data_IF_489822153379
#
_entry.id   IF_489822153379
#
_cell.length_a   1.000
_cell.length_b   1.000
_cell.length_c   1.000
_cell.angle_alpha   90.00
_cell.angle_beta   90.00
_cell.angle_gamma   90.00
#
_symmetry.space_group_name_H-M   'P 1'
#
loop_
_entity.id
_entity.type
_entity.pdbx_description
1 polymer ?
#
# COMPACT_ATOMS: atom_id res chain seq x y z
N UNK A 1 25.04 -11.68 -6.11
CA UNK A 1 23.69 -11.42 -5.54
C UNK A 1 24.06 -12.08 -4.11
N UNK A 2 23.89 -11.51 -3.20
CA UNK A 2 24.72 -12.47 -1.53
C UNK A 2 23.21 -13.14 -1.40
N UNK A 3 24.02 -13.86 -0.10
CA UNK A 3 22.63 -14.13 0.36
C UNK A 3 21.50 -14.01 1.33
N UNK A 4 22.01 -12.97 1.63
CA UNK A 4 21.34 -11.75 2.83
C UNK A 4 20.10 -10.94 1.62
N UNK A 5 21.01 -10.70 0.59
CA UNK A 5 19.71 -10.08 -0.21
C UNK A 5 18.89 -10.89 -1.19
N UNK A 6 19.05 -11.94 -1.34
CA UNK A 6 18.25 -13.05 -1.70
C UNK A 6 17.10 -13.44 -0.86
N UNK A 7 17.51 -12.87 0.32
CA UNK A 7 16.74 -13.51 1.72
C UNK A 7 15.38 -12.61 1.95
N UNK A 8 16.06 -11.29 2.03
CA UNK A 8 15.31 -10.22 2.00
C UNK A 8 14.30 -9.64 0.96
N UNK A 9 14.62 -9.90 -0.48
CA UNK A 9 14.08 -9.88 -1.77
C UNK A 9 12.57 -10.99 -1.45
N UNK A 10 12.98 -12.11 -0.93
CA UNK A 10 11.98 -13.06 -0.72
C UNK A 10 11.53 -12.38 -0.12
N UNK A 11 11.58 -12.46 1.24
CA UNK A 11 10.38 -11.92 2.57
C UNK A 11 9.72 -11.04 1.97
N UNK A 12 10.52 -9.86 1.18
CA UNK A 12 9.52 -8.75 0.94
C UNK A 12 8.50 -8.73 0.10
N UNK A 13 8.62 -10.12 -1.30
CA UNK A 13 7.93 -10.53 -1.70
C UNK A 13 6.49 -11.31 -1.54
N UNK A 14 6.99 -12.17 -0.64
CA UNK A 14 6.72 -12.96 0.14
C UNK A 14 5.34 -11.85 1.16
N UNK A 15 5.80 -10.74 1.84
CA UNK A 15 5.40 -9.89 2.68
C UNK A 15 3.93 -9.30 1.71
N UNK A 16 4.60 -9.04 0.80
CA UNK A 16 3.32 -8.38 -0.50
C UNK A 16 2.18 -9.14 -0.43
N UNK A 17 3.00 -9.96 -1.29
CA UNK A 17 1.49 -11.34 -1.67
C UNK A 17 0.74 -11.32 -0.24
N UNK A 18 1.45 -11.59 0.62
CA UNK A 18 0.53 -11.67 2.35
C UNK A 18 -0.66 -10.43 2.42
N UNK A 19 0.38 -9.25 2.15
CA UNK A 19 -0.64 -8.22 1.99
C UNK A 19 -1.88 -8.41 1.46
N UNK A 20 -1.35 -8.43 -0.04
CA UNK A 20 -2.44 -8.39 -1.05
C UNK A 20 -3.87 -9.08 -0.55
N UNK A 21 -3.56 -10.34 0.18
CA UNK A 21 -4.38 -11.58 0.55
C UNK A 21 -5.07 -10.96 1.31
N UNK A 22 -4.99 -9.90 2.42
CA UNK A 22 -5.33 -9.72 3.69
C UNK A 22 -6.04 -8.98 3.03
N UNK A 23 -5.90 -7.70 2.27
CA UNK A 23 -5.96 -6.47 1.89
C UNK A 23 -7.00 -6.86 1.09
N UNK A 24 -7.77 -7.96 0.16
CA UNK A 24 -8.29 -8.08 -0.67
C UNK A 24 -9.63 -8.88 0.18
N UNK A 25 -9.00 -9.62 1.16
CA UNK A 25 -9.83 -10.11 1.93
C UNK A 25 -10.62 -9.36 2.90
N UNK A 26 -10.40 -8.39 3.56
CA UNK A 26 -10.65 -7.72 4.02
C UNK A 26 -11.49 -6.43 3.34
N UNK A 27 -11.38 -6.08 1.82
CA UNK A 27 -12.71 -5.69 1.16
C UNK A 27 -14.09 -6.77 0.64
N UNK A 28 -13.47 -7.87 0.69
CA UNK A 28 -14.65 -8.67 0.77
C UNK A 28 -15.52 -8.97 1.82
N UNK A 29 -15.13 -8.62 2.98
CA UNK A 29 -15.34 -9.00 4.39
C UNK A 29 -16.26 -7.57 4.88
N UNK A 30 -15.09 -6.82 5.12
CA UNK A 30 -15.21 -5.16 4.92
C UNK A 30 -16.16 -4.19 4.35
N UNK A 31 -16.24 -2.83 4.80
CA UNK A 31 -16.93 -1.71 4.06
C UNK A 31 -15.81 -1.36 3.27
N UNK A 32 -15.33 -0.75 2.02
CA UNK A 32 -13.93 -0.18 1.45
C UNK A 32 -13.59 1.02 2.48
N UNK A 33 -14.45 2.26 2.91
CA UNK A 33 -14.44 3.43 3.56
C UNK A 33 -13.55 2.80 5.01
N UNK A 34 -13.76 2.07 5.39
CA UNK A 34 -13.17 1.55 6.43
C UNK A 34 -11.78 0.51 6.22
N UNK A 35 -11.87 -0.15 5.49
CA UNK A 35 -10.61 -0.98 5.13
C UNK A 35 -9.42 -0.78 4.79
N UNK A 36 -9.82 0.75 3.83
CA UNK A 36 -8.54 1.10 3.07
C UNK A 36 -7.84 1.82 3.88
N UNK A 37 -8.83 2.73 4.67
CA UNK A 37 -7.54 3.90 5.66
C UNK A 37 -6.73 2.91 6.84
N UNK A 38 -7.25 1.95 7.29
CA UNK A 38 -6.42 1.09 8.21
C UNK A 38 -5.48 0.59 7.49
N UNK A 39 -5.61 0.05 5.92
CA UNK A 39 -4.75 -0.29 5.34
C UNK A 39 -3.37 1.11 4.94
N UNK A 40 -3.99 1.86 4.79
CA UNK A 40 -3.13 2.98 4.28
C UNK A 40 -2.09 3.59 5.50
N UNK A 41 -2.30 3.18 7.03
CA UNK A 41 -1.74 3.26 8.29
C UNK A 41 -0.60 2.76 7.87
N UNK A 42 -0.37 1.80 7.10
CA UNK A 42 0.68 1.28 7.02
C UNK A 42 2.03 1.67 6.91
N UNK A 43 1.66 3.58 6.13
CA UNK A 43 2.98 4.27 6.04
C UNK A 43 3.55 4.68 7.67
N UNK A 44 2.84 5.37 8.55
CA UNK A 44 3.04 4.98 10.27
C UNK A 44 4.02 3.76 10.39
N UNK A 45 3.22 2.85 9.99
CA UNK A 45 4.10 1.42 10.48
C UNK A 45 5.46 1.43 9.84
N UNK A 46 5.60 1.84 8.51
CA UNK A 46 6.89 1.84 7.77
C UNK A 46 7.99 2.84 8.39
N UNK A 47 7.24 4.23 8.97
CA UNK A 47 8.55 4.77 9.19
C UNK A 47 8.74 4.35 10.66
N UNK A 48 7.59 3.74 11.76
CA UNK A 48 8.03 3.52 13.09
C UNK A 48 9.21 2.36 12.58
N UNK A 49 8.84 1.50 11.48
CA UNK A 49 10.20 0.47 11.19
C UNK A 49 11.70 0.88 10.82
N UNK A 50 11.39 1.90 10.05
CA UNK A 50 12.19 2.17 9.58
C UNK A 50 13.42 3.04 10.82
N UNK A 51 12.68 3.70 11.40
CA UNK A 51 13.68 3.84 12.59
C UNK A 51 13.89 3.02 13.32
N UNK A 52 12.78 1.74 13.69
CA UNK A 52 13.66 0.96 14.42
C UNK A 52 14.90 -0.33 13.98
N UNK A 53 14.66 -0.33 12.37
CA UNK A 53 15.52 -1.31 11.91
C UNK A 53 16.42 -0.76 10.93
N UNK A 54 16.18 0.65 10.41
CA UNK A 54 16.97 1.04 9.73
C UNK A 54 18.07 2.16 10.32
N UNK A 55 17.54 2.08 11.91
CA UNK A 55 18.25 3.31 12.65
C UNK A 55 18.56 4.72 11.97
N UNK A 56 17.27 5.28 11.34
CA UNK A 56 17.30 6.48 10.55
C UNK A 56 16.60 7.44 12.02
N UNK A 57 17.33 8.85 11.90
CA UNK A 57 16.99 9.80 13.01
C UNK A 57 15.48 10.06 12.68
N UNK A 58 14.76 10.52 13.83
CA UNK A 58 13.57 11.09 14.00
C UNK A 58 13.73 12.23 14.75
N UNK A 59 13.92 13.17 14.19
CA UNK A 59 13.71 14.67 14.35
C UNK A 59 12.19 15.02 15.09
N UNK A 60 12.20 16.10 15.73
CA UNK A 60 10.99 16.34 16.80
C UNK A 60 9.75 16.76 15.26
N UNK A 61 10.46 17.12 14.49
CA UNK A 61 9.31 17.75 13.29
C UNK A 61 9.27 16.77 12.17
N UNK A 62 9.48 15.54 12.23
CA UNK A 62 9.09 14.38 11.70
C UNK A 62 8.30 13.54 12.28
N UNK A 63 8.40 13.49 13.72
CA UNK A 63 7.22 12.95 14.69
C UNK A 63 6.10 13.95 14.46
N UNK A 64 6.57 15.11 14.35
CA UNK A 64 5.23 15.84 14.09
C UNK A 64 4.70 15.67 12.89
N UNK A 65 5.09 15.26 11.73
CA UNK A 65 5.09 14.86 10.48
C UNK A 65 4.06 13.81 10.45
N UNK A 66 4.22 12.94 10.98
CA UNK A 66 3.80 10.93 11.38
C UNK A 66 2.37 11.54 11.78
N UNK A 67 2.48 12.59 13.19
CA UNK A 67 0.92 12.47 14.04
C UNK A 67 0.17 13.33 13.17
N UNK A 68 0.70 14.36 12.42
CA UNK A 68 -0.30 15.22 11.09
C UNK A 68 -0.75 14.12 9.83
N UNK A 69 0.04 13.29 9.45
CA UNK A 69 -0.43 12.24 8.36
C UNK A 69 -1.34 11.74 8.39
N UNK A 70 -1.27 10.95 10.37
CA UNK A 70 -2.18 9.98 10.57
C UNK A 70 -3.34 10.64 10.91
N UNK A 71 -3.57 11.74 11.64
CA UNK A 71 -4.64 12.70 11.58
C UNK A 71 -5.17 12.65 10.08
N UNK A 72 -4.79 13.13 9.70
CA UNK A 72 -5.35 13.09 8.14
C UNK A 72 -5.68 12.01 7.65
N UNK A 73 -5.06 10.83 8.06
CA UNK A 73 -5.58 9.36 7.51
C UNK A 73 -7.18 9.15 7.96
N UNK A 74 -6.98 9.46 9.86
CA UNK A 74 -8.21 8.89 10.37
C UNK A 74 -9.38 9.97 9.63
N UNK A 75 -9.31 11.67 9.67
CA UNK A 75 -9.79 12.17 8.73
C UNK A 75 -10.74 12.19 7.62
N UNK A 76 -9.86 11.25 6.78
CA UNK A 76 -10.32 10.81 5.22
C UNK A 76 -10.86 9.33 5.60
N UNK A 77 -11.00 8.49 6.85
CA UNK A 77 -11.64 7.61 6.59
C UNK A 77 -13.50 7.95 7.41
N UNK A 78 -13.31 8.98 8.49
CA UNK A 78 -14.54 9.89 9.42
C UNK A 78 -15.79 10.18 8.09
N UNK A 79 -16.31 9.96 7.10
CA UNK A 79 -17.27 9.71 6.21
C UNK A 79 -17.51 9.48 5.29
N UNK A 80 -18.05 8.08 4.93
CA UNK A 80 -19.45 8.12 3.96
C UNK A 80 -20.26 7.40 5.22
N UNK A 81 -21.26 7.61 5.95
CA UNK A 81 -22.93 7.17 5.97
C UNK A 81 -23.36 7.42 4.77
N UNK A 82 -23.28 6.84 3.54
CA UNK A 82 -24.02 6.68 2.42
C UNK A 82 -24.53 5.02 2.88
N UNK A 83 -25.83 5.09 2.82
CA UNK A 83 -26.82 4.20 3.46
C UNK A 83 -26.64 2.79 1.92
N UNK A 84 -26.46 2.09 2.70
CA UNK A 84 -26.39 0.54 2.34
C UNK A 84 -26.98 -0.29 3.57
N UNK A 85 -28.42 -0.10 4.03
CA UNK A 85 -29.13 -0.56 4.86
C UNK A 85 -29.28 -2.25 4.02
N UNK A 86 -28.14 -3.04 4.64
CA UNK A 86 -28.39 -4.05 4.82
C UNK A 86 -26.78 -4.69 4.76
N UNK A 87 -26.20 -5.04 6.31
CA UNK A 87 -25.38 -6.65 6.08
C UNK A 87 -25.47 -6.57 8.12
N UNK A 88 -26.32 -7.53 7.98
CA UNK A 88 -25.82 -8.08 9.38
C UNK A 88 -24.59 -8.11 10.28
N UNK A 89 -24.34 -8.79 11.38
CA UNK A 89 -23.17 -8.19 12.17
C UNK A 89 -22.27 -8.71 11.32
N UNK A 90 -21.55 -7.67 10.53
CA UNK A 90 -19.88 -8.23 10.42
C UNK A 90 -19.13 -8.02 11.45
N UNK A 91 -18.49 -9.13 12.13
CA UNK A 91 -17.64 -9.36 13.48
C UNK A 91 -16.62 -8.64 12.75
N UNK A 92 -15.84 -8.18 14.14
CA UNK A 92 -14.44 -8.00 13.84
C UNK A 92 -13.24 -8.30 12.80
N UNK A 93 -13.57 -9.09 12.52
CA UNK A 93 -12.73 -10.09 11.38
C UNK A 93 -11.96 -8.91 10.03
N UNK A 94 -12.78 -8.12 9.47
CA UNK A 94 -12.25 -7.38 8.49
C UNK A 94 -11.33 -6.63 9.52
N UNK A 95 -11.13 -6.04 10.19
CA UNK A 95 -10.32 -5.00 10.63
C UNK A 95 -8.74 -5.93 11.16
N UNK A 96 -9.33 -7.25 11.38
CA UNK A 96 -7.55 -7.91 11.95
C UNK A 96 -6.93 -8.57 10.08
N UNK A 97 -7.42 -8.35 9.33
CA UNK A 97 -7.42 -8.40 7.97
C UNK A 97 -6.48 -7.50 7.27
N UNK A 98 -7.45 -5.77 7.95
CA UNK A 98 -6.70 -4.83 7.46
C UNK A 98 -5.91 -4.43 7.78
N UNK A 99 -5.46 -4.58 9.18
CA UNK A 99 -4.66 -4.48 9.75
C UNK A 99 -3.28 -5.56 9.79
N UNK A 100 -3.53 -6.57 9.34
CA UNK A 100 -2.35 -7.57 8.93
C UNK A 100 -2.13 -6.83 7.23
N UNK A 101 -2.46 -6.74 6.67
CA UNK A 101 -2.71 -5.90 5.24
C UNK A 101 -1.83 -4.66 5.72
N UNK A 102 -1.78 -3.52 6.73
CA UNK A 102 -0.81 -2.43 7.02
C UNK A 102 0.60 -3.38 7.15
N UNK A 103 0.25 -3.93 8.51
CA UNK A 103 1.54 -4.61 8.68
C UNK A 103 2.43 -5.48 8.00
N UNK A 104 1.94 -6.11 6.68
CA UNK A 104 2.40 -6.34 6.05
C UNK A 104 2.92 -6.01 4.26
N UNK A 105 2.82 -4.65 4.21
CA UNK A 105 2.63 -3.52 3.61
C UNK A 105 4.12 -2.88 4.19
N UNK A 106 3.51 -2.52 5.54
CA UNK A 106 5.07 -1.94 6.20
C UNK A 106 6.30 -3.10 6.09
N UNK A 107 6.17 -4.04 5.94
CA UNK A 107 7.42 -5.13 6.22
C UNK A 107 7.85 -4.83 4.66
N UNK A 108 7.22 -4.76 3.56
CA UNK A 108 7.30 -4.96 2.18
C UNK A 108 8.73 -3.91 2.10
N UNK A 109 8.51 -2.51 2.16
CA UNK A 109 8.97 -1.56 2.19
C UNK A 109 10.18 -1.68 2.58
N UNK A 110 10.08 -2.01 3.99
CA UNK A 110 11.57 -2.16 5.04
C UNK A 110 12.32 -3.28 4.52
N UNK A 111 11.94 -4.68 4.50
CA UNK A 111 12.32 -5.51 3.17
C UNK A 111 13.15 -5.60 2.29
N UNK A 112 12.28 -4.24 1.41
CA UNK A 112 12.87 -4.73 0.03
C UNK A 112 13.95 -3.68 0.17
N UNK A 113 14.12 -2.16 0.76
CA UNK A 113 15.07 -1.42 1.04
C UNK A 113 16.02 -2.32 1.43
N UNK A 114 16.54 -3.12 2.54
CA UNK A 114 17.54 -3.83 3.01
C UNK A 114 17.57 -5.04 1.57
N UNK A 115 17.17 -5.46 0.78
CA UNK A 115 17.33 -6.16 -0.24
C UNK A 115 17.78 -5.40 -1.51
N UNK A 116 17.70 -4.13 -1.51
CA UNK A 116 18.39 -3.23 -2.70
C UNK A 116 19.32 -2.85 -2.30
N UNK A 117 19.88 -2.80 -1.09
CA UNK A 117 21.05 -2.00 -0.62
C UNK A 117 22.12 -1.81 -1.72
N UNK A 118 22.57 -3.18 -1.81
CA UNK A 118 23.77 -3.66 -2.64
C UNK A 118 23.42 -4.66 -4.11
N UNK A 119 22.44 -4.30 -4.67
CA UNK A 119 22.01 -4.55 -6.08
C UNK A 119 21.63 -3.28 -7.02
N UNK A 120 21.12 -3.32 -7.73
CA UNK A 120 20.46 -2.64 -8.60
C UNK A 120 19.01 -2.99 -8.65
N UNK A 121 18.48 -1.76 -8.81
CA UNK A 121 16.88 -1.49 -7.78
C UNK A 121 15.63 -2.12 -8.53
N UNK A 122 15.64 -1.69 -10.19
CA UNK A 122 15.35 -2.92 -10.87
C UNK A 122 15.60 -4.53 -10.81
N UNK A 123 16.45 -4.65 -10.65
CA UNK A 123 16.78 -6.74 -10.37
C UNK A 123 16.28 -6.92 -9.10
N UNK A 124 16.40 -6.06 -8.65
CA UNK A 124 15.57 -6.37 -7.26
C UNK A 124 14.40 -6.11 -7.01
N UNK A 125 13.60 -5.45 -7.93
CA UNK A 125 12.09 -5.45 -8.42
C UNK A 125 11.51 -6.50 -8.67
N UNK A 126 12.80 -7.05 -9.99
CA UNK A 126 12.33 -8.43 -10.89
C UNK A 126 12.24 -9.67 -10.28
N UNK A 127 13.12 -9.73 -8.97
CA UNK A 127 13.12 -11.01 -8.66
C UNK A 127 12.02 -10.64 -7.35
N UNK A 128 11.81 -9.77 -7.23
CA UNK A 128 10.59 -9.39 -5.92
C UNK A 128 8.91 -9.90 -6.56
N UNK A 129 8.65 -9.36 -7.69
CA UNK A 129 7.74 -9.47 -8.49
C UNK A 129 7.77 -11.28 -8.88
N UNK A 130 8.95 -11.34 -9.30
CA UNK A 130 8.66 -12.92 -9.19
C UNK A 130 8.14 -13.93 -8.46
N UNK A 131 8.58 -13.69 -7.37
CA UNK A 131 8.13 -14.34 -5.85
C UNK A 131 6.35 -13.83 -5.51
N UNK A 132 6.23 -12.72 -6.08
CA UNK A 132 4.86 -12.37 -6.22
C UNK A 132 3.78 -12.76 -7.13
N UNK A 133 4.21 -13.27 -8.11
CA UNK A 133 3.77 -14.12 -9.08
C UNK A 133 3.64 -15.40 -8.64
N UNK A 134 4.51 -15.98 -8.29
CA UNK A 134 4.80 -17.77 -8.34
C UNK A 134 3.52 -17.72 -6.80
N UNK A 135 3.25 -17.23 -5.88
CA UNK A 135 2.42 -17.01 -4.89
C UNK A 135 0.92 -16.52 -5.38
N UNK A 136 0.77 -15.77 -6.66
CA UNK A 136 -0.55 -15.25 -6.82
C UNK A 136 -1.23 -16.58 -7.84
N UNK A 137 -0.45 -17.36 -8.87
CA UNK A 137 -0.99 -18.89 -9.14
C UNK A 137 -0.96 -19.98 -7.82
N UNK A 138 0.03 -19.23 -6.79
CA UNK A 138 -0.12 -21.28 -5.62
C UNK A 138 -2.00 -20.82 -5.32
N UNK A 139 -1.81 -19.19 -5.15
CA UNK A 139 -3.33 -18.77 -4.29
C UNK A 139 -4.67 -19.37 -5.37
N UNK A 140 -4.46 -19.30 -6.88
CA UNK A 140 -5.14 -19.29 -7.92
C UNK A 140 -5.45 -20.85 -7.64
N UNK A 141 -4.00 -21.72 -8.01
CA UNK A 141 -4.57 -23.19 -7.77
C UNK A 141 -5.35 -23.66 -6.46
N UNK A 142 -5.02 -23.47 -5.28
CA UNK A 142 -4.79 -23.76 -3.98
C UNK A 142 -6.96 -23.31 -3.45
N UNK A 143 -7.38 -22.09 -4.07
CA UNK A 143 -8.77 -21.72 -4.53
C UNK A 143 -9.53 -22.40 -5.86
N UNK A 144 -8.52 -23.30 -6.25
CA UNK A 144 -9.42 -23.91 -7.72
C UNK A 144 -10.10 -23.03 -8.41
N UNK A 145 -9.65 -21.41 -8.79
CA UNK A 145 -10.39 -20.78 -9.67
C UNK A 145 -9.48 -20.73 -11.16
N UNK A 146 -8.70 -21.43 -11.35
CA UNK A 146 -7.99 -21.41 -12.84
C UNK A 146 -8.84 -21.34 -13.97
N UNK A 147 -9.94 -22.32 -13.75
CA UNK A 147 -10.86 -22.03 -15.13
C UNK A 147 -11.71 -20.88 -15.52
N UNK A 148 -11.83 -19.91 -14.27
CA UNK A 148 -11.98 -18.12 -14.16
C UNK A 148 -11.05 -17.64 -15.17
N UNK A 149 -10.04 -17.55 -15.06
CA UNK A 149 -9.28 -17.17 -15.56
C UNK A 149 -9.61 -17.35 -17.33
N UNK A 150 -10.02 -17.97 -17.57
CA UNK A 150 -10.36 -18.70 -19.40
C UNK A 150 -11.22 -17.64 -20.19
N UNK A 151 -12.19 -17.38 -18.39
CA UNK A 151 -13.55 -16.99 -18.76
C UNK A 151 -13.64 -15.05 -18.71
N UNK A 152 -12.07 -14.60 -18.42
CA UNK A 152 -11.88 -13.06 -18.17
C UNK A 152 -12.60 -12.40 -19.94
N UNK A 153 -13.52 -11.63 -19.83
CA UNK A 153 -13.36 -10.56 -21.16
C UNK A 153 -12.42 -9.69 -21.49
N UNK A 154 -12.06 -9.75 -23.05
CA UNK A 154 -11.28 -9.09 -23.39
C UNK A 154 -11.16 -7.83 -23.19
N UNK A 155 -11.65 -7.00 -22.61
CA UNK A 155 -12.07 -5.76 -22.28
C UNK A 155 -11.18 -5.37 -20.84
N UNK A 156 -12.12 -6.15 -20.06
CA UNK A 156 -11.66 -6.71 -18.98
C UNK A 156 -10.04 -7.02 -18.38
N UNK A 157 -9.45 -7.84 -19.45
CA UNK A 157 -8.12 -8.38 -19.57
C UNK A 157 -7.27 -7.22 -19.80
N UNK A 158 -7.67 -6.20 -21.10
CA UNK A 158 -7.11 -4.58 -21.56
C UNK A 158 -6.91 -3.79 -20.19
N UNK A 159 -8.01 -4.06 -19.34
CA UNK A 159 -7.52 -2.99 -18.67
C UNK A 159 -6.78 -3.11 -17.42
N UNK A 160 -6.84 -4.88 -17.08
CA UNK A 160 -5.84 -5.18 -16.13
C UNK A 160 -4.85 -5.19 -16.55
N UNK A 161 -4.44 -5.50 -17.47
CA UNK A 161 -2.39 -5.70 -18.26
C UNK A 161 -2.16 -3.77 -18.49
N UNK A 162 -3.51 -3.38 -18.49
CA UNK A 162 -2.98 -1.45 -18.39
C UNK A 162 -2.61 -1.01 -17.12
N UNK A 163 -3.49 -1.83 -16.08
CA UNK A 163 -2.79 -1.17 -14.27
C UNK A 163 -1.91 -2.17 -13.93
N UNK A 164 -1.71 -4.27 -14.56
CA UNK A 164 -0.61 -4.47 -14.31
C UNK A 164 1.26 -3.14 -14.76
N UNK A 165 1.28 -2.81 -15.92
CA UNK A 165 1.68 -2.04 -16.33
C UNK A 165 2.30 -0.73 -15.61
N UNK A 166 1.39 0.10 -15.43
CA UNK A 166 0.95 0.92 -14.71
C UNK A 166 1.67 0.94 -12.97
N UNK A 167 1.34 -0.46 -12.43
CA UNK A 167 1.77 -0.83 -10.98
C UNK A 167 3.47 -0.88 -11.38
N UNK A 168 3.51 -1.89 -12.06
CA UNK A 168 5.24 -2.32 -12.63
C UNK A 168 5.97 -1.02 -12.95
N UNK A 169 5.44 0.14 -13.51
CA UNK A 169 6.35 1.27 -14.03
C UNK A 169 6.52 2.35 -12.59
N UNK A 170 5.65 2.00 -11.31
CA UNK A 170 5.06 2.89 -9.91
C UNK A 170 6.25 2.15 -9.28
N UNK A 171 6.59 0.72 -9.44
CA UNK A 171 7.47 -0.18 -8.67
C UNK A 171 8.79 0.19 -8.88
N UNK A 172 9.20 0.31 -9.81
CA UNK A 172 10.12 0.34 -10.79
C UNK A 172 10.47 1.93 -9.58
N UNK A 173 9.70 2.82 -9.71
CA UNK A 173 10.35 4.17 -9.67
C UNK A 173 10.93 4.10 -8.20
N UNK A 174 9.81 3.63 -7.40
CA UNK A 174 9.74 3.39 -6.07
C UNK A 174 10.47 2.71 -5.26
N UNK A 175 11.06 1.23 -6.15
CA UNK A 175 12.14 1.21 -5.22
C UNK A 175 13.47 1.82 -6.08
N UNK A 176 13.72 2.30 -7.36
CA UNK A 176 14.57 3.67 -7.01
C UNK A 176 15.13 4.76 -5.92
N UNK A 177 13.44 4.72 -5.75
CA UNK A 177 13.98 5.81 -4.20
C UNK A 177 14.11 5.55 -3.47
N UNK A 178 13.77 4.27 -3.01
CA UNK A 178 13.82 3.77 -1.72
C UNK A 178 15.01 3.33 -1.51
N UNK A 179 15.87 3.02 -3.11
CA UNK A 179 17.37 2.93 -3.16
C UNK A 179 18.38 4.08 -2.50
N UNK A 180 17.84 5.21 -2.93
CA UNK A 180 18.22 6.82 -2.86
C UNK A 180 18.32 7.44 -1.98
N UNK A 181 17.20 7.19 -1.24
CA UNK A 181 16.46 7.99 -0.04
C UNK A 181 16.13 7.53 1.23
N UNK A 182 15.81 7.92 2.11
CA UNK A 182 15.19 7.48 3.36
C UNK A 182 13.84 6.40 3.16
N UNK A 183 13.37 5.67 3.68
CA UNK A 183 12.06 4.85 4.22
C UNK A 183 11.17 5.78 4.51
N UNK A 184 11.80 6.67 5.54
CA UNK A 184 10.53 7.47 6.28
C UNK A 184 9.89 8.60 5.38
N UNK A 185 10.75 8.88 4.43
CA UNK A 185 10.83 9.91 3.60
C UNK A 185 9.96 8.88 2.13
N UNK A 186 10.46 8.45 1.60
CA UNK A 186 9.83 7.69 0.38
C UNK A 186 8.19 7.32 0.64
N UNK A 187 8.33 6.51 1.61
CA UNK A 187 6.66 5.70 2.36
C UNK A 187 5.89 6.96 1.81
N UNK A 188 5.81 8.02 3.11
CA UNK A 188 4.91 8.92 3.12
C UNK A 188 5.10 9.56 1.37
N UNK A 189 5.90 9.85 0.72
CA UNK A 189 5.45 10.70 -0.22
C UNK A 189 4.59 9.73 -1.31
N UNK A 190 5.12 8.32 -1.69
CA UNK A 190 4.42 6.97 -2.35
C UNK A 190 2.73 7.43 -2.30
N UNK A 191 2.21 7.82 -0.69
CA UNK A 191 0.92 7.60 -0.63
C UNK A 191 0.17 9.09 -1.08
N UNK A 192 0.94 10.32 -1.31
CA UNK A 192 0.48 11.28 -2.08
C UNK A 192 0.35 10.86 -3.69
N UNK A 193 0.20 9.80 -3.82
CA UNK A 193 -1.00 8.96 -5.04
C UNK A 193 -2.69 9.09 -4.91
N UNK A 194 -2.71 9.65 -2.73
CA UNK A 194 -4.08 9.84 -2.85
C UNK A 194 -4.40 11.06 -3.66
N UNK A 195 -3.67 12.00 -3.91
CA UNK A 195 -4.19 13.27 -4.68
C UNK A 195 -4.54 12.78 -6.02
N UNK A 196 -3.86 11.88 -6.60
CA UNK A 196 -3.95 11.49 -8.33
C UNK A 196 -5.48 10.87 -8.50
N UNK A 197 -5.55 10.12 -7.21
CA UNK A 197 -6.95 9.36 -6.97
C UNK A 197 -8.28 10.32 -6.86
N UNK A 198 -8.13 10.99 -5.71
CA UNK A 198 -9.17 12.00 -5.98
C UNK A 198 -9.22 12.94 -6.99
N UNK A 199 -8.30 13.22 -7.66
CA UNK A 199 -8.57 14.13 -8.70
C UNK A 199 -9.27 13.25 -9.76
N UNK A 200 -8.91 11.93 -10.02
CA UNK A 200 -9.47 11.66 -10.89
C UNK A 200 -10.82 10.91 -10.75
N UNK A 201 -11.29 10.64 -9.30
CA UNK A 201 -12.95 10.60 -8.61
C UNK A 201 -13.48 11.81 -9.29
N UNK A 202 -13.19 12.86 -8.79
CA UNK A 202 -13.80 14.47 -9.11
C UNK A 202 -14.44 14.39 -10.45
N UNK A 203 -12.85 14.27 -11.55
CA UNK A 203 -12.81 14.40 -12.93
C UNK A 203 -14.05 13.27 -13.55
N UNK A 204 -13.67 11.93 -13.32
CA UNK A 204 -14.51 10.98 -13.66
C UNK A 204 -16.10 10.61 -13.40
N UNK A 205 -16.10 10.59 -12.53
CA UNK A 205 -17.23 9.84 -10.87
C UNK A 205 -18.04 11.28 -10.76
N UNK A 206 -17.53 12.53 -11.06
CA UNK A 206 -18.12 13.55 -10.46
C UNK A 206 -17.80 13.49 -8.80
N UNK A 207 -17.68 13.15 -7.91
CA UNK A 207 -17.85 12.81 -6.62
C UNK A 207 -16.71 13.80 -5.60
N UNK A 208 -17.63 14.43 -4.93
CA UNK A 208 -17.22 16.01 -4.23
C UNK A 208 -16.80 15.66 -3.17
N UNK A 209 -15.54 16.53 -2.78
CA UNK A 209 -14.92 16.27 -1.54
C UNK A 209 -15.43 16.87 -0.75
N UNK A 210 -16.02 15.94 0.37
CA UNK A 210 -16.73 16.68 1.82
C UNK A 210 -15.33 17.33 2.51
N UNK A 211 -16.15 18.31 3.31
CA UNK A 211 -15.10 19.30 4.05
C UNK A 211 -14.17 18.79 5.13
N UNK A 212 -14.36 17.67 5.55
CA UNK A 212 -13.54 17.03 6.46
C UNK A 212 -12.46 15.98 5.87
N UNK A 213 -12.92 15.33 4.56
CA UNK A 213 -12.01 14.20 3.51
C UNK A 213 -11.17 15.70 3.19
N UNK A 214 -11.26 17.03 2.62
CA UNK A 214 -10.80 17.79 2.59
C UNK A 214 -9.49 18.61 3.34
N UNK A 215 -10.07 18.23 4.57
CA UNK A 215 -9.22 18.84 5.63
C UNK A 215 -7.83 17.52 6.43
N UNK A 216 -8.73 16.67 5.66
CA UNK A 216 -7.55 15.24 6.23
C UNK A 216 -6.76 15.27 5.43
N UNK A 217 -6.82 15.48 3.63
CA UNK A 217 -5.84 15.73 2.11
C UNK A 217 -5.03 16.59 2.55
N UNK A 218 -5.40 17.77 3.40
CA UNK A 218 -4.39 19.15 3.42
C UNK A 218 -3.45 18.44 4.91
N UNK A 219 -3.86 17.79 5.70
CA UNK A 219 -2.97 17.50 6.52
C UNK A 219 -2.27 16.42 6.77
N UNK A 220 -2.72 15.35 5.74
CA UNK A 220 -1.80 14.28 4.73
C UNK A 220 -0.16 14.67 3.89
N UNK A 221 -1.03 15.95 3.38
CA UNK A 221 -0.35 16.48 2.14
C UNK A 221 0.90 18.05 3.03
N UNK A 222 0.76 18.67 4.02
CA UNK A 222 1.41 18.88 4.62
C UNK A 222 2.42 18.24 5.74
N UNK A 223 2.11 17.18 6.16
CA UNK A 223 2.89 16.03 6.47
C UNK A 223 4.11 15.44 6.40
N UNK A 224 3.58 15.18 4.68
CA UNK A 224 4.54 14.49 3.78
C UNK A 224 5.50 15.65 2.96
N UNK A 225 5.10 16.55 3.07
CA UNK A 225 5.76 17.43 2.58
C UNK A 225 6.72 18.29 3.78
N UNK A 226 6.15 18.28 5.10
CA UNK A 226 6.98 18.43 6.10
C UNK A 226 8.74 17.22 6.50
N UNK A 227 8.09 16.41 5.94
CA UNK A 227 9.36 15.04 5.82
C UNK A 227 10.14 15.37 5.15
N UNK A 228 9.78 16.39 4.22
CA UNK A 228 11.30 16.72 3.13
C UNK A 228 12.16 17.80 4.10
N UNK A 229 11.96 18.14 4.53
CA UNK A 229 12.88 19.27 5.88
C UNK A 229 13.25 18.45 6.92
#
# INVERSE_FOLDING_TARGET
VSAKTWTFLILSGLATGASWLCYFRALQIGDVDKVVPVDKSSAILSILLAFLFLHESISPLKLLCVVLIGAGTYLMITKKETSFENSGKKGWSWFFYALGSAVFASLTSILGKVGIENIDSNLGTAIRTIVVLIMAWIVVFVTKKQDRVRTIDHRELGFICLSGLATGASWLCYYRALQDGLASVVVPIDKLSILVTILFSYLVFHEKLGKKEAGGLVLIVAGTLGMLV
#
